data_IF_970589934061
#
_entry.id   IF_970589934061
#
_cell.length_a   1.000
_cell.length_b   1.000
_cell.length_c   1.000
_cell.angle_alpha   90.00
_cell.angle_beta   90.00
_cell.angle_gamma   90.00
#
_symmetry.space_group_name_H-M   'P 1'
#
loop_
_entity.id
_entity.type
_entity.pdbx_description
1 polymer ?
#
# COMPACT_ATOMS: atom_id res chain seq x y z
N UNK A 1 -28.05 37.72 -45.64
CA UNK A 1 -27.77 36.64 -44.61
C UNK A 1 -29.50 35.88 -44.51
N UNK A 2 -29.25 34.67 -45.22
CA UNK A 2 -30.78 33.91 -45.23
C UNK A 2 -31.17 33.61 -43.88
N UNK A 3 -32.06 33.14 -43.36
CA UNK A 3 -32.96 32.97 -41.74
C UNK A 3 -32.01 31.04 -41.57
N UNK A 4 -31.95 30.36 -43.09
CA UNK A 4 -31.35 29.31 -42.93
C UNK A 4 -30.14 28.99 -42.44
N UNK A 5 -29.12 30.13 -42.80
CA UNK A 5 -28.18 30.29 -42.88
C UNK A 5 -27.70 30.86 -40.99
N UNK A 6 -28.62 32.01 -40.81
CA UNK A 6 -28.59 32.21 -39.42
C UNK A 6 -28.67 31.22 -38.45
N UNK A 7 -29.96 30.35 -38.88
CA UNK A 7 -30.09 28.94 -37.74
C UNK A 7 -28.98 28.20 -37.96
N UNK A 8 -28.67 27.68 -38.77
CA UNK A 8 -27.21 26.67 -39.18
C UNK A 8 -25.78 27.43 -38.14
N UNK A 9 -25.59 28.83 -38.52
CA UNK A 9 -24.37 28.96 -37.39
C UNK A 9 -24.78 29.06 -35.94
N UNK A 10 -26.17 29.54 -35.65
CA UNK A 10 -26.84 29.15 -34.04
C UNK A 10 -26.14 27.49 -33.50
N UNK A 11 -26.72 26.77 -34.62
CA UNK A 11 -26.52 25.28 -34.05
C UNK A 11 -25.38 25.01 -34.06
N UNK A 12 -24.50 25.54 -34.81
CA UNK A 12 -22.65 24.79 -35.05
C UNK A 12 -21.83 25.57 -33.77
N UNK A 13 -22.42 26.94 -33.19
CA UNK A 13 -22.26 27.93 -32.12
C UNK A 13 -22.47 26.91 -31.04
N UNK A 14 -23.83 26.12 -30.61
CA UNK A 14 -24.18 25.62 -29.76
C UNK A 14 -23.21 24.19 -29.43
N UNK A 15 -23.41 23.28 -30.35
CA UNK A 15 -22.56 22.25 -30.67
C UNK A 15 -20.48 22.21 -30.43
N UNK A 16 -20.35 23.71 -30.81
CA UNK A 16 -18.94 23.62 -30.29
C UNK A 16 -18.75 24.22 -28.67
N UNK A 17 -20.17 24.95 -28.23
CA UNK A 17 -19.75 25.13 -27.00
C UNK A 17 -20.25 23.66 -25.78
N UNK A 18 -21.05 22.96 -26.32
CA UNK A 18 -21.68 21.43 -25.58
C UNK A 18 -20.03 21.12 -25.76
N UNK A 19 -19.56 20.78 -27.08
CA UNK A 19 -18.74 19.90 -26.68
C UNK A 19 -16.91 20.37 -25.88
N UNK A 20 -16.50 21.80 -26.13
CA UNK A 20 -15.97 22.47 -25.40
C UNK A 20 -15.88 22.45 -24.25
N UNK A 21 -17.02 22.80 -23.82
CA UNK A 21 -17.68 22.56 -22.20
C UNK A 21 -17.50 20.53 -22.07
N UNK A 22 -17.56 19.58 -22.63
CA UNK A 22 -17.39 17.92 -22.20
C UNK A 22 -15.72 17.60 -22.51
N UNK A 23 -15.06 18.54 -23.03
CA UNK A 23 -13.66 18.59 -23.05
C UNK A 23 -13.03 18.87 -22.06
N UNK A 24 -13.46 20.20 -21.78
CA UNK A 24 -13.12 20.78 -20.12
C UNK A 24 -12.83 19.59 -19.18
N UNK A 25 -14.88 19.16 -18.96
CA UNK A 25 -14.82 18.39 -18.07
C UNK A 25 -14.26 17.03 -18.01
N UNK A 26 -14.02 16.75 -19.28
CA UNK A 26 -13.10 15.29 -19.78
C UNK A 26 -11.56 15.59 -18.92
N UNK A 27 -10.80 16.61 -19.74
CA UNK A 27 -9.76 16.81 -18.99
C UNK A 27 -9.27 17.20 -17.49
N UNK A 28 -10.45 17.83 -16.71
CA UNK A 28 -10.49 18.08 -15.40
C UNK A 28 -10.75 16.56 -14.98
N UNK A 29 -11.53 16.03 -15.03
CA UNK A 29 -11.85 14.74 -14.63
C UNK A 29 -10.39 13.42 -14.84
N UNK A 30 -9.83 13.66 -15.65
CA UNK A 30 -8.55 13.01 -15.70
C UNK A 30 -7.26 13.74 -15.20
N UNK A 31 -7.20 14.56 -15.39
CA UNK A 31 -5.81 15.45 -14.95
C UNK A 31 -5.92 15.75 -13.90
N UNK A 32 -7.28 16.09 -13.41
CA UNK A 32 -6.94 16.03 -11.56
C UNK A 32 -6.48 15.13 -10.78
N UNK A 33 -6.75 13.91 -11.06
CA UNK A 33 -6.19 12.81 -10.10
C UNK A 33 -4.89 12.48 -10.52
N UNK A 34 -4.42 12.67 -11.65
CA UNK A 34 -3.23 12.51 -11.87
C UNK A 34 -2.25 13.58 -11.14
N UNK A 35 -2.19 14.83 -11.55
CA UNK A 35 -1.41 16.06 -10.70
C UNK A 35 -1.53 15.75 -9.17
N UNK A 36 -2.47 15.52 -8.74
CA UNK A 36 -2.46 15.20 -6.96
C UNK A 36 -1.63 14.14 -6.71
N UNK A 37 -1.66 13.14 -7.56
CA UNK A 37 -0.91 11.86 -7.22
C UNK A 37 0.59 12.31 -7.19
N UNK A 38 0.66 12.97 -8.44
CA UNK A 38 2.55 13.56 -8.31
C UNK A 38 2.36 14.13 -6.76
N UNK A 39 2.11 14.95 -6.92
CA UNK A 39 2.25 16.24 -5.67
C UNK A 39 2.31 15.08 -4.60
N UNK A 40 1.24 14.20 -3.70
CA UNK A 40 0.94 13.39 -3.17
C UNK A 40 1.91 12.49 -2.92
N UNK A 41 2.43 12.05 -3.98
CA UNK A 41 3.63 11.30 -3.84
C UNK A 41 4.83 11.82 -3.46
N UNK A 42 5.28 13.08 -4.00
CA UNK A 42 6.69 13.82 -3.75
C UNK A 42 6.68 14.10 -1.83
N UNK A 43 5.28 14.29 -1.49
CA UNK A 43 5.13 14.78 0.07
C UNK A 43 5.34 13.36 1.06
N UNK A 44 4.45 12.39 0.07
CA UNK A 44 4.66 10.94 0.71
C UNK A 44 6.44 10.55 0.82
N UNK A 45 6.81 10.81 -0.12
CA UNK A 45 8.39 10.50 -0.49
C UNK A 45 9.34 11.24 0.68
N UNK A 46 9.38 12.61 0.47
CA UNK A 46 9.29 13.36 1.49
C UNK A 46 9.39 13.05 3.18
N UNK A 47 8.38 12.50 3.59
CA UNK A 47 7.72 12.62 5.04
C UNK A 47 8.69 10.73 5.13
N UNK A 48 8.44 9.86 4.14
CA UNK A 48 9.62 8.93 4.82
C UNK A 48 11.13 9.45 4.83
N UNK A 49 11.67 10.08 3.31
CA UNK A 49 12.70 10.10 3.71
C UNK A 49 12.79 10.95 5.29
N UNK A 50 12.42 12.08 5.72
CA UNK A 50 12.48 12.76 7.12
C UNK A 50 12.17 11.54 7.97
N UNK A 51 11.14 10.44 8.03
CA UNK A 51 11.38 9.69 9.31
C UNK A 51 12.67 8.48 9.40
N UNK A 52 13.44 8.19 8.11
CA UNK A 52 14.65 7.78 7.29
C UNK A 52 15.67 8.00 8.65
N UNK A 53 15.54 9.31 8.41
CA UNK A 53 16.76 10.06 9.13
C UNK A 53 16.33 10.18 10.89
N UNK A 54 15.30 9.50 11.49
CA UNK A 54 15.34 9.60 12.64
C UNK A 54 16.18 8.87 13.29
N UNK A 55 16.66 8.69 14.73
CA UNK A 55 16.88 7.39 15.37
C UNK A 55 16.20 6.05 15.36
N UNK A 56 17.02 5.14 15.82
CA UNK A 56 16.14 3.72 15.64
C UNK A 56 15.73 3.81 17.04
N UNK A 57 14.92 3.79 17.52
CA UNK A 57 14.18 3.23 18.84
C UNK A 57 14.11 1.79 19.03
N UNK A 58 13.81 1.41 19.98
CA UNK A 58 13.70 -0.22 20.50
C UNK A 58 12.96 -0.46 21.62
N UNK A 59 11.59 -0.73 21.35
CA UNK A 59 10.70 -0.89 22.44
C UNK A 59 10.34 -1.90 22.63
N UNK A 60 10.24 -2.85 23.26
CA UNK A 60 9.45 -4.01 24.00
C UNK A 60 8.23 -3.89 24.54
N UNK A 61 7.52 -4.73 23.38
CA UNK A 61 5.76 -4.74 23.47
C UNK A 61 5.32 -5.38 24.93
N UNK A 62 4.45 -4.52 25.45
CA UNK A 62 3.70 -4.82 27.03
C UNK A 62 2.30 -4.74 26.76
N UNK A 63 1.49 -5.89 26.43
CA UNK A 63 0.06 -5.70 26.66
C UNK A 63 -0.32 -6.88 27.18
N UNK A 64 -1.30 -7.06 27.49
CA UNK A 64 -2.17 -8.51 27.94
C UNK A 64 -2.87 -8.56 26.85
N UNK A 65 -3.18 -8.33 25.95
CA UNK A 65 -4.41 -8.41 24.73
C UNK A 65 -3.70 -8.64 23.31
N UNK A 66 -4.45 -9.06 22.85
CA UNK A 66 -4.12 -9.93 21.30
C UNK A 66 -5.23 -8.74 20.37
N UNK A 67 -4.46 -9.07 19.09
CA UNK A 67 -5.13 -8.24 18.02
C UNK A 67 -4.88 -9.31 16.63
N UNK A 68 -5.91 -10.21 15.62
CA UNK A 68 -5.68 -10.53 14.74
C UNK A 68 -5.03 -10.29 13.65
N UNK A 69 -4.49 -10.70 13.18
CA UNK A 69 -3.23 -10.43 11.83
C UNK A 69 -4.89 -10.53 10.86
N UNK A 70 -5.12 -9.42 9.84
CA UNK A 70 -5.68 -9.47 8.88
C UNK A 70 -5.69 -10.43 8.00
N UNK A 71 -4.13 -11.11 7.44
CA UNK A 71 -4.26 -12.03 6.36
C UNK A 71 -3.95 -13.05 7.07
N UNK A 72 -3.31 -13.77 8.22
CA UNK A 72 -2.98 -15.25 8.51
C UNK A 72 -4.43 -15.41 9.21
N UNK A 73 -4.85 -14.40 9.78
CA UNK A 73 -5.47 -14.62 11.18
C UNK A 73 -5.34 -15.02 12.27
N UNK A 74 -4.09 -15.66 12.81
CA UNK A 74 -3.45 -15.35 13.77
C UNK A 74 -3.76 -14.42 14.77
N UNK A 75 -3.84 -14.86 15.89
CA UNK A 75 -3.36 -13.55 17.36
C UNK A 75 -1.62 -13.51 17.34
N UNK A 76 -1.63 -12.48 17.32
CA UNK A 76 -0.87 -11.41 18.10
C UNK A 76 -0.72 -10.33 18.80
N UNK A 77 0.28 -9.68 19.88
CA UNK A 77 0.22 -8.80 21.33
C UNK A 77 0.71 -7.35 19.80
N UNK A 78 1.63 -7.72 18.44
CA UNK A 78 1.69 -6.79 17.73
C UNK A 78 1.50 -7.17 16.75
N UNK A 79 1.00 -6.58 15.18
CA UNK A 79 2.02 -7.10 13.98
C UNK A 79 2.23 -5.85 12.98
N UNK A 80 2.81 -6.01 12.24
CA UNK A 80 3.35 -5.17 11.34
C UNK A 80 2.97 -5.75 9.56
N UNK A 81 2.41 -5.26 8.84
CA UNK A 81 2.21 -5.47 7.26
C UNK A 81 3.15 -4.90 6.37
N UNK A 82 4.79 -5.28 5.81
CA UNK A 82 5.05 -4.32 4.65
C UNK A 82 4.66 -4.44 3.69
N UNK A 83 4.34 -3.14 3.11
CA UNK A 83 3.66 -3.46 1.41
C UNK A 83 4.79 -2.54 0.83
N UNK A 84 4.84 -3.62 -0.64
CA UNK A 84 5.00 -2.97 -1.73
C UNK A 84 4.09 -3.29 -2.99
N UNK A 85 4.37 -3.31 -3.72
CA UNK A 85 3.56 -3.78 -5.65
C UNK A 85 4.65 -3.80 -6.26
N UNK A 86 4.03 -4.50 -7.30
CA UNK A 86 4.93 -4.45 -8.78
C UNK A 86 3.99 -4.50 -10.08
N UNK A 87 3.96 -3.55 -10.81
CA UNK A 87 3.73 -2.90 -12.29
C UNK A 87 4.11 -3.71 -13.48
N UNK A 88 3.39 -4.27 -13.91
CA UNK A 88 4.04 -5.12 -15.54
C UNK A 88 4.45 -3.83 -16.21
N UNK A 89 5.41 -3.75 -16.50
CA UNK A 89 6.46 -2.87 -17.98
C UNK A 89 5.52 -3.22 -19.13
N UNK A 90 5.16 -2.78 -20.00
CA UNK A 90 4.74 -3.18 -21.54
C UNK A 90 6.29 -2.69 -22.11
N UNK A 91 7.03 -3.71 -22.25
CA UNK A 91 7.90 -3.28 -23.56
C UNK A 91 7.59 -2.34 -24.83
N UNK A 92 8.09 -1.62 -25.13
CA UNK A 92 7.99 -0.63 -26.05
C UNK A 92 8.01 -2.05 -27.44
N UNK A 93 7.22 -2.56 -27.96
CA UNK A 93 7.44 -3.22 -28.86
C UNK A 93 7.48 -2.43 -29.89
N UNK A 94 8.60 -1.74 -30.53
CA UNK A 94 9.27 -1.68 -31.78
C UNK A 94 9.16 -2.66 -32.92
N UNK A 95 7.98 -2.93 -33.91
CA UNK A 95 8.03 -4.11 -34.72
C UNK A 95 8.67 -4.79 -34.91
N UNK A 96 8.94 -6.38 -34.43
CA UNK A 96 9.72 -7.26 -34.88
C UNK A 96 10.76 -8.00 -33.57
N UNK A 97 10.94 -7.18 -32.45
CA UNK A 97 11.83 -7.82 -31.36
C UNK A 97 11.40 -7.98 -30.37
N UNK A 98 11.09 -9.61 -29.63
CA UNK A 98 10.14 -10.11 -28.75
C UNK A 98 10.76 -9.12 -27.75
N UNK A 99 10.12 -8.06 -27.38
CA UNK A 99 10.54 -6.79 -25.77
C UNK A 99 10.17 -7.56 -24.55
N UNK A 100 11.16 -8.87 -23.49
CA UNK A 100 10.72 -8.93 -22.58
C UNK A 100 9.99 -8.43 -21.58
N UNK A 101 8.34 -8.99 -21.48
CA UNK A 101 7.63 -8.29 -20.56
C UNK A 101 8.18 -8.48 -18.88
N UNK A 102 8.86 -7.46 -18.28
CA UNK A 102 8.95 -7.00 -16.86
C UNK A 102 8.09 -7.03 -15.73
N UNK A 103 8.57 -6.58 -14.58
CA UNK A 103 7.96 -5.96 -13.51
C UNK A 103 8.65 -5.30 -13.10
N UNK A 104 8.39 -3.71 -12.75
CA UNK A 104 9.12 -2.95 -12.07
C UNK A 104 8.58 -2.79 -10.23
N UNK A 105 9.45 -3.41 -9.72
CA UNK A 105 8.80 -3.62 -8.06
C UNK A 105 9.17 -2.08 -7.27
N UNK A 106 8.28 -1.64 -6.77
CA UNK A 106 7.81 -0.77 -5.94
C UNK A 106 7.54 -1.22 -4.16
N UNK A 107 8.78 -1.39 -3.07
CA UNK A 107 8.92 -1.67 -2.07
C UNK A 107 8.51 -0.15 -1.29
N UNK A 108 7.70 -0.28 -0.52
CA UNK A 108 7.11 1.00 0.25
C UNK A 108 8.05 0.56 1.68
N UNK A 109 9.02 1.56 2.48
CA UNK A 109 9.40 1.63 3.60
C UNK A 109 8.89 1.04 5.07
N UNK A 110 7.43 1.83 4.61
CA UNK A 110 6.42 1.99 5.74
C UNK A 110 5.67 0.98 5.83
N UNK A 111 5.07 0.42 7.03
CA UNK A 111 4.43 -0.68 7.49
C UNK A 111 3.63 -0.34 7.73
N UNK A 112 2.15 -0.91 8.01
CA UNK A 112 0.72 -0.59 8.90
C UNK A 112 1.29 -1.76 9.72
N UNK A 113 1.14 -1.43 11.11
CA UNK A 113 1.14 -1.64 12.47
C UNK A 113 -0.62 -2.10 12.89
N UNK A 114 -0.45 -2.94 13.43
CA UNK A 114 -2.04 -3.28 14.50
C UNK A 114 -1.62 -3.70 15.78
N UNK A 115 -2.36 -3.43 16.57
CA UNK A 115 -2.28 -3.31 18.04
C UNK A 115 -3.26 -3.44 18.98
N UNK A 116 -3.61 -4.14 20.39
CA UNK A 116 -4.94 -3.56 21.23
C UNK A 116 -4.63 -1.91 21.73
N UNK A 117 -5.78 -1.44 21.69
CA UNK A 117 -5.89 -0.34 22.35
C UNK A 117 -4.67 -0.02 23.71
N UNK A 118 -4.61 -0.87 24.15
CA UNK A 118 -3.47 -0.56 25.78
C UNK A 118 -2.06 -0.63 25.40
N UNK A 119 -2.28 -1.35 24.33
CA UNK A 119 -0.27 -1.54 24.04
C UNK A 119 0.85 -0.47 23.94
N UNK A 120 1.80 -0.70 25.20
CA UNK A 120 2.28 0.26 25.10
C UNK A 120 4.12 -0.41 24.72
N UNK A 121 4.85 0.55 24.72
CA UNK A 121 6.13 0.21 24.35
C UNK A 121 7.25 0.76 25.30
N UNK A 122 7.64 -0.24 26.15
CA UNK A 122 9.01 -0.20 26.75
C UNK A 122 9.96 0.17 26.35
N UNK A 123 10.89 1.73 26.54
CA UNK A 123 11.47 2.51 25.58
C UNK A 123 12.53 2.69 27.01
N UNK A 124 13.57 2.58 26.97
CA UNK A 124 14.77 2.77 28.05
C UNK A 124 14.09 3.02 29.35
N UNK A 125 13.45 2.38 29.88
CA UNK A 125 12.33 1.75 31.42
C UNK A 125 11.39 2.55 31.27
N UNK A 126 10.92 3.44 30.31
CA UNK A 126 10.14 3.70 30.50
C UNK A 126 8.64 3.45 29.89
N UNK A 127 7.54 3.26 29.54
CA UNK A 127 6.25 2.52 29.18
C UNK A 127 5.43 4.09 28.56
N UNK A 128 5.10 3.88 26.84
CA UNK A 128 5.22 4.83 26.20
C UNK A 128 3.86 4.13 25.62
N UNK A 129 2.63 5.04 25.10
CA UNK A 129 1.57 4.58 24.34
C UNK A 129 1.20 4.48 23.46
N UNK A 130 1.07 3.59 22.06
CA UNK A 130 1.52 3.45 20.51
C UNK A 130 0.13 4.09 20.61
N UNK A 131 0.08 5.63 19.55
CA UNK A 131 -0.61 6.39 18.71
C UNK A 131 -0.67 5.98 17.62
N UNK A 132 0.14 5.79 16.94
CA UNK A 132 1.04 5.48 15.44
C UNK A 132 0.27 4.57 14.69
N UNK A 133 0.00 4.31 13.57
CA UNK A 133 -0.58 3.10 12.66
C UNK A 133 0.27 2.32 11.68
N UNK A 134 1.27 3.78 12.01
CA UNK A 134 2.38 3.80 10.86
C UNK A 134 3.72 3.55 11.31
N UNK A 135 4.76 2.45 10.80
CA UNK A 135 6.03 2.99 11.23
C UNK A 135 7.58 2.71 10.32
N UNK A 136 8.40 2.83 10.55
CA UNK A 136 9.16 2.43 9.32
C UNK A 136 10.35 1.44 10.35
N UNK A 137 10.02 0.23 10.03
CA UNK A 137 11.06 -0.73 10.90
C UNK A 137 12.41 -0.86 10.41
N UNK A 138 13.05 -0.79 11.36
CA UNK A 138 14.57 -0.49 10.66
C UNK A 138 15.18 -2.32 10.47
N UNK A 139 14.99 -2.88 12.00
CA UNK A 139 15.35 -4.39 11.53
C UNK A 139 14.06 -4.99 12.06
N UNK A 140 13.93 -6.16 11.70
CA UNK A 140 12.47 -7.18 11.84
C UNK A 140 13.81 -8.32 12.51
N UNK A 141 14.46 -8.45 13.88
CA UNK A 141 15.54 -9.44 14.11
C UNK A 141 16.75 -9.24 14.06
N UNK A 142 17.08 -8.92 15.76
CA UNK A 142 18.89 -9.41 15.39
C UNK A 142 19.35 -8.01 15.72
N UNK A 143 19.69 -7.73 17.30
CA UNK A 143 21.69 -7.73 16.90
C UNK A 143 22.20 -8.59 18.59
N UNK A 144 21.39 -8.85 19.39
CA UNK A 144 21.54 -9.96 20.34
C UNK A 144 20.15 -10.67 20.91
N UNK A 145 20.59 -11.68 21.29
CA UNK A 145 19.10 -13.43 21.63
C UNK A 145 18.79 -12.17 22.84
N UNK A 146 17.07 -12.50 23.29
CA UNK A 146 16.24 -13.67 22.91
C UNK A 146 14.75 -12.97 23.09
N UNK A 147 14.71 -12.62 22.52
CA UNK A 147 13.03 -12.58 21.60
C UNK A 147 12.66 -11.75 20.87
N UNK A 148 12.06 -12.66 19.44
CA UNK A 148 11.97 -11.63 18.01
C UNK A 148 10.51 -12.17 17.77
N UNK A 149 9.82 -11.09 17.12
CA UNK A 149 9.06 -11.15 16.50
C UNK A 149 9.19 -11.93 15.44
N UNK A 150 8.19 -13.06 14.62
CA UNK A 150 8.48 -13.98 13.98
C UNK A 150 8.54 -13.25 12.73
N UNK A 151 8.94 -13.66 11.62
CA UNK A 151 8.61 -13.14 10.39
C UNK A 151 7.76 -14.86 9.93
N UNK A 152 6.16 -14.40 9.44
CA UNK A 152 4.97 -15.48 9.01
C UNK A 152 4.92 -15.49 8.50
N UNK A 153 5.13 -14.65 7.14
CA UNK A 153 4.26 -15.28 5.81
C UNK A 153 4.49 -14.23 4.89
N UNK A 154 5.04 -14.65 3.41
CA UNK A 154 5.52 -13.60 2.31
C UNK A 154 4.25 -13.97 1.57
N UNK A 155 3.33 -13.16 0.58
CA UNK A 155 1.92 -12.93 0.44
C UNK A 155 2.30 -11.87 -0.90
N UNK A 156 2.58 -12.61 -1.82
CA UNK A 156 2.30 -12.38 -3.52
C UNK A 156 1.09 -12.07 -3.89
N UNK A 157 0.09 -11.21 -4.47
CA UNK A 157 -0.91 -11.15 -4.47
C UNK A 157 -1.40 -10.64 -5.58
N UNK A 158 -1.55 -11.37 -6.58
CA UNK A 158 -1.98 -11.15 -8.27
C UNK A 158 -3.17 -10.72 -8.79
N UNK A 159 -3.23 -9.12 -9.58
CA UNK A 159 -4.55 -8.34 -9.61
C UNK A 159 -5.26 -9.21 -10.65
N UNK A 160 -4.50 -10.09 -11.60
CA UNK A 160 -5.22 -10.34 -12.99
C UNK A 160 -5.19 -11.93 -12.73
N UNK A 161 -6.03 -12.66 -13.22
CA UNK A 161 -6.09 -14.05 -13.55
C UNK A 161 -4.78 -14.95 -14.18
N UNK A 162 -3.74 -13.59 -15.27
CA UNK A 162 -2.73 -14.36 -15.83
C UNK A 162 -1.41 -14.29 -15.03
N UNK A 163 -1.35 -13.92 -13.11
CA UNK A 163 0.11 -14.42 -12.65
C UNK A 163 -0.02 -15.88 -13.02
N UNK A 164 -0.87 -16.47 -12.30
CA UNK A 164 -0.98 -17.83 -12.39
C UNK A 164 -0.78 -18.98 -13.08
N UNK A 165 -1.18 -18.46 -14.09
CA UNK A 165 -0.82 -19.21 -15.48
C UNK A 165 0.75 -19.81 -15.92
N UNK A 166 1.93 -19.05 -14.90
CA UNK A 166 2.97 -19.41 -15.02
C UNK A 166 3.54 -20.54 -14.31
N UNK A 167 3.01 -21.01 -13.18
CA UNK A 167 3.19 -22.00 -12.22
C UNK A 167 2.64 -23.54 -13.28
N UNK A 168 3.32 -23.86 -13.85
CA UNK A 168 2.86 -24.54 -14.59
C UNK A 168 2.69 -25.50 -14.02
N UNK A 169 1.67 -26.76 -13.49
CA UNK A 169 0.92 -27.83 -13.77
C UNK A 169 -0.43 -27.32 -13.58
N UNK A 170 -1.36 -28.56 -14.01
CA UNK A 170 -2.89 -29.11 -14.40
C UNK A 170 -3.21 -28.39 -12.97
N UNK A 171 -3.87 -27.51 -12.52
CA UNK A 171 -4.61 -27.38 -11.06
C UNK A 171 -5.54 -26.31 -11.24
N UNK A 172 -6.68 -27.35 -9.97
CA UNK A 172 -8.25 -26.76 -10.37
C UNK A 172 -8.24 -25.32 -10.34
N UNK A 173 -8.39 -24.76 -11.32
CA UNK A 173 -8.65 -23.37 -11.37
C UNK A 173 -9.75 -22.87 -10.30
N UNK A 174 -10.92 -23.25 -9.67
CA UNK A 174 -11.69 -23.08 -8.98
C UNK A 174 -11.05 -22.97 -7.67
N UNK A 175 -10.19 -24.15 -6.96
CA UNK A 175 -9.52 -23.93 -5.94
C UNK A 175 -8.80 -22.67 -6.01
N UNK A 176 -7.91 -22.24 -6.76
CA UNK A 176 -7.45 -21.06 -6.61
C UNK A 176 -8.13 -19.66 -6.84
N UNK A 177 -9.06 -19.82 -7.86
CA UNK A 177 -10.40 -18.49 -7.35
C UNK A 177 -10.69 -18.33 -6.14
N UNK A 178 -11.21 -19.56 -5.27
CA UNK A 178 -11.70 -19.69 -4.46
C UNK A 178 -10.33 -18.86 -3.09
N UNK A 179 -9.04 -19.16 -3.27
CA UNK A 179 -8.44 -18.69 -2.65
C UNK A 179 -7.76 -17.32 -2.56
N UNK A 180 -8.21 -16.56 -3.79
CA UNK A 180 -7.88 -15.57 -4.54
C UNK A 180 -8.69 -14.72 -3.38
N UNK A 181 -9.93 -14.81 -3.81
CA UNK A 181 -11.16 -14.06 -3.55
C UNK A 181 -11.01 -14.19 -1.90
N UNK A 182 -10.82 -15.78 -1.50
CA UNK A 182 -11.14 -14.73 0.29
C UNK A 182 -9.31 -14.29 0.42
N UNK A 183 -8.79 -13.99 -0.09
CA UNK A 183 -7.10 -13.20 0.13
C UNK A 183 -7.80 -11.72 -0.31
N UNK A 184 -8.69 -11.29 -1.62
CA UNK A 184 -9.01 -10.43 -1.87
C UNK A 184 -9.99 -9.63 -0.45
N UNK A 185 -10.63 -10.24 0.03
CA UNK A 185 -11.33 -10.30 1.02
C UNK A 185 -10.56 -9.22 2.07
N UNK A 186 -9.83 -10.37 2.69
CA UNK A 186 -8.54 -9.94 3.46
C UNK A 186 -8.12 -8.82 3.55
N UNK A 187 -7.67 -8.30 2.24
CA UNK A 187 -6.88 -7.08 1.64
C UNK A 187 -8.06 -5.98 1.80
N UNK A 188 -9.18 -6.23 1.64
CA UNK A 188 -10.02 -5.14 1.75
C UNK A 188 -10.59 -4.50 2.61
N UNK A 189 -9.75 -5.12 3.96
CA UNK A 189 -9.90 -5.11 5.32
C UNK A 189 -9.30 -3.95 5.87
N UNK A 190 -7.78 -3.80 4.81
CA UNK A 190 -6.78 -2.86 5.19
C UNK A 190 -7.28 -1.55 3.99
N UNK A 191 -7.99 -1.45 3.59
CA UNK A 191 -8.28 -0.28 2.51
C UNK A 191 -8.05 1.31 3.52
N UNK A 192 -7.53 2.08 3.22
CA UNK A 192 -7.24 3.66 3.58
C UNK A 192 -5.83 3.22 4.81
N UNK A 193 -5.59 2.15 4.72
CA UNK A 193 -3.88 2.19 6.03
C UNK A 193 -3.33 2.11 5.08
N UNK A 194 -3.21 1.70 3.86
CA UNK A 194 -1.78 2.18 2.80
C UNK A 194 -2.25 2.23 1.55
N UNK A 195 -1.45 3.36 1.15
CA UNK A 195 -1.81 3.68 -0.49
C UNK A 195 -1.71 3.12 -1.68
N UNK A 196 -0.76 1.86 -1.40
CA UNK A 196 -0.34 0.87 -2.14
C UNK A 196 -1.90 -0.30 -2.23
N UNK A 197 -2.06 -0.56 -1.06
CA UNK A 197 -3.53 -1.10 -0.98
C UNK A 197 -4.33 -0.34 -1.54
N UNK A 198 -4.70 0.62 -1.31
CA UNK A 198 -6.02 1.42 -2.12
C UNK A 198 -5.47 1.69 -3.63
N UNK A 199 -4.05 1.41 -4.44
CA UNK A 199 -3.97 1.60 -5.70
C UNK A 199 -4.60 0.17 -5.98
N UNK A 200 -4.26 -0.67 -5.51
CA UNK A 200 -4.12 -2.14 -5.56
C UNK A 200 -6.24 -2.63 -5.98
N UNK A 201 -6.31 -1.87 -4.48
CA UNK A 201 -8.15 -2.57 -4.92
C UNK A 201 -8.17 -1.58 -5.77
N UNK A 202 -8.08 -0.42 -5.85
CA UNK A 202 -8.90 0.33 -7.00
C UNK A 202 -8.48 -0.10 -8.55
N UNK A 203 -7.54 -0.79 -8.48
CA UNK A 203 -7.36 -1.22 -10.14
C UNK A 203 -7.36 -0.48 -11.37
N UNK A 204 -7.58 1.10 -11.23
CA UNK A 204 -8.18 1.59 -12.12
C UNK A 204 -6.72 2.15 -12.85
N UNK A 205 -6.20 1.39 -13.91
CA UNK A 205 -5.03 1.96 -15.00
C UNK A 205 -4.07 0.76 -14.36
N UNK A 206 -4.23 -0.28 -14.16
CA UNK A 206 -2.90 -1.10 -13.82
C UNK A 206 -2.14 -0.60 -13.11
N UNK A 207 -1.99 0.09 -12.28
CA UNK A 207 -0.89 0.88 -11.37
C UNK A 207 -0.43 0.20 -10.40
N UNK A 208 -0.73 -0.89 -10.10
CA UNK A 208 -0.26 -1.99 -9.00
C UNK A 208 -0.85 -3.31 -9.83
N UNK A 209 -0.20 -4.83 -10.32
CA UNK A 209 -0.62 -5.47 -10.95
C UNK A 209 -0.12 -6.68 -9.93
N UNK A 210 0.50 -6.54 -9.36
CA UNK A 210 0.61 -7.60 -7.78
C UNK A 210 1.02 -6.78 -6.23
N UNK A 211 0.29 -6.98 -5.73
CA UNK A 211 0.91 -6.65 -4.41
C UNK A 211 1.55 -7.63 -3.48
N UNK A 212 2.42 -7.07 -2.49
CA UNK A 212 3.62 -7.69 -2.31
C UNK A 212 3.34 -7.00 -0.80
N UNK A 213 2.93 -8.05 0.24
CA UNK A 213 2.65 -7.83 1.79
C UNK A 213 3.39 -9.49 2.72
N UNK A 214 4.82 -8.64 3.51
CA UNK A 214 5.22 -9.38 4.19
C UNK A 214 4.68 -9.03 5.90
N UNK A 215 4.64 -10.28 6.47
CA UNK A 215 3.75 -10.12 7.34
C UNK A 215 4.65 -10.29 8.94
N UNK A 216 5.03 -9.71 10.04
CA UNK A 216 5.41 -10.06 11.33
C UNK A 216 4.79 -9.74 12.33
N UNK A 217 4.96 -10.85 12.96
CA UNK A 217 4.18 -11.08 14.57
C UNK A 217 5.22 -10.69 15.57
N UNK A 218 4.66 -10.50 16.56
CA UNK A 218 5.33 -9.96 17.91
C UNK A 218 4.52 -10.22 18.82
N UNK A 219 4.68 -10.85 19.83
CA UNK A 219 3.90 -11.83 20.97
C UNK A 219 4.78 -10.35 22.08
N UNK A 220 3.78 -10.49 23.61
CA UNK A 220 4.26 -9.41 24.61
C UNK A 220 5.85 -10.17 24.94
N UNK A 221 6.58 -8.67 25.43
CA UNK A 221 7.82 -9.06 25.39
C UNK A 221 8.91 -9.33 24.35
N UNK A 222 8.37 -9.35 23.48
CA UNK A 222 9.32 -9.18 21.76
C UNK A 222 9.20 -7.62 21.73
N UNK A 223 10.53 -7.57 21.52
CA UNK A 223 11.44 -5.88 20.66
C UNK A 223 10.92 -5.87 19.31
N UNK A 224 10.17 -4.51 19.09
CA UNK A 224 10.23 -3.66 17.77
C UNK A 224 11.56 -2.75 18.03
N UNK A 225 12.09 -2.52 16.53
CA UNK A 225 13.06 -1.18 16.39
C UNK A 225 12.53 -0.72 15.24
N UNK A 226 12.03 0.55 15.12
CA UNK A 226 11.71 1.32 14.15
C UNK A 226 12.60 2.55 14.44
N UNK A 227 11.96 3.33 13.18
CA UNK A 227 12.34 4.84 13.36
C UNK A 227 11.43 6.18 13.72
N UNK A 228 12.29 6.44 14.89
CA UNK A 228 11.19 7.49 15.52
C UNK A 228 12.04 8.30 16.37
N UNK A 229 11.35 8.89 17.04
CA UNK A 229 11.89 10.04 18.68
C UNK A 229 10.76 9.55 19.97
N UNK A 230 11.38 10.13 21.05
CA UNK A 230 10.49 10.68 22.10
C UNK A 230 10.69 12.27 22.12
N UNK A 231 8.99 12.91 22.37
CA UNK A 231 9.52 14.06 22.38
C UNK A 231 8.20 14.50 23.08
N UNK A 232 8.29 15.27 24.50
CA UNK A 232 6.86 15.62 25.39
C UNK A 232 6.27 14.34 26.18
N UNK A 233 7.17 13.63 26.11
CA UNK A 233 6.42 11.81 26.99
C UNK A 233 5.56 11.18 25.65
N UNK A 234 5.82 11.46 24.37
CA UNK A 234 5.09 10.49 23.13
C UNK A 234 6.22 10.04 22.31
N UNK A 235 5.79 8.79 21.38
CA UNK A 235 6.55 8.15 20.60
C UNK A 235 6.40 8.81 19.36
N UNK A 236 7.23 10.14 18.83
CA UNK A 236 6.63 10.54 17.55
C UNK A 236 7.49 10.07 16.68
N UNK A 237 6.07 8.70 15.85
CA UNK A 237 6.58 8.02 14.51
C UNK A 237 5.63 8.87 13.40
N UNK A 238 6.21 9.96 12.60
CA UNK A 238 5.86 11.17 12.15
C UNK A 238 5.00 10.63 10.83
N UNK A 239 4.17 10.07 10.98
CA UNK A 239 2.83 9.59 10.07
C UNK A 239 1.26 10.00 11.06
#
# INVERSE_FOLDING_TARGET
MNKRTKTFLIVIAIIVIVFSAFVLNFIMTIAGPINRLNNANKNDLYNIERIRKLPDLFGVIVTDETVINPLSKSSSSLYSLKVGGKQKTSGGGSKGISGSSGFQEYIFHDCIIGYPSDTKLLVDGKLYPINFKKAVLTKVGNKVEEKKGIIVKDYEIYNTTYGYLSIGNSMNYEYYDSIRSAMKQRIKQLKGRHKVIDLYLSNKNHKVDILILREYKFNAGDTIIFKGKIENNEIVSLF
#
